data_IF_657300350727
#
_entry.id   IF_657300350727
#
_cell.length_a   1.000
_cell.length_b   1.000
_cell.length_c   1.000
_cell.angle_alpha   90.00
_cell.angle_beta   90.00
_cell.angle_gamma   90.00
#
_symmetry.space_group_name_H-M   'P 1'
#
loop_
_entity.id
_entity.type
_entity.pdbx_description
1 polymer ?
#
# COMPACT_ATOMS: atom_id res chain seq x y z
N UNK A 1 9.10 -4.36 -4.45
CA UNK A 1 10.66 -4.13 -5.50
C UNK A 1 9.98 -3.68 -6.27
N UNK A 2 10.66 -2.23 -6.31
CA UNK A 2 11.36 -1.59 -7.67
C UNK A 2 12.72 -1.58 -7.95
N UNK A 3 12.91 -2.11 -9.00
CA UNK A 3 14.38 -2.33 -9.39
C UNK A 3 14.71 -0.85 -9.33
N UNK A 4 16.24 -0.56 -8.52
CA UNK A 4 16.53 0.43 -7.78
C UNK A 4 16.63 1.04 -6.75
N UNK A 5 15.06 1.40 -5.97
CA UNK A 5 15.25 1.58 -4.82
C UNK A 5 14.97 0.43 -3.83
N UNK A 6 15.29 -0.04 -2.36
CA UNK A 6 14.75 -1.19 -1.77
C UNK A 6 13.64 -0.60 -0.79
N UNK A 7 12.44 -0.24 -1.46
CA UNK A 7 11.46 0.61 -1.24
C UNK A 7 10.42 -1.07 -1.07
N UNK A 8 9.89 -1.72 0.28
CA UNK A 8 8.93 -2.49 0.40
C UNK A 8 7.81 -1.84 1.13
N UNK A 9 6.76 -1.97 0.61
CA UNK A 9 5.22 -1.38 1.75
C UNK A 9 5.66 -2.99 2.73
N UNK A 10 5.34 -2.43 3.92
CA UNK A 10 5.35 -2.90 5.45
C UNK A 10 4.97 -4.48 5.24
N UNK A 11 3.45 -4.52 4.32
CA UNK A 11 3.06 -5.92 4.05
C UNK A 11 3.11 -5.53 2.54
N UNK A 12 3.64 -7.39 1.89
CA UNK A 12 3.57 -7.27 0.06
C UNK A 12 3.43 -8.62 0.00
N UNK A 13 2.68 -8.58 -1.49
CA UNK A 13 2.65 -10.20 -2.11
C UNK A 13 3.70 -9.60 -3.68
N UNK A 14 4.72 -9.40 -3.74
CA UNK A 14 5.80 -9.10 -5.06
C UNK A 14 5.11 -10.08 -6.37
N UNK A 15 5.40 -11.01 -6.00
CA UNK A 15 4.74 -11.91 -7.31
C UNK A 15 2.94 -11.27 -7.68
N UNK A 16 2.42 -10.31 -7.01
CA UNK A 16 1.32 -10.05 -7.26
C UNK A 16 0.85 -8.66 -7.50
N UNK A 17 2.49 -8.09 -7.12
CA UNK A 17 2.32 -6.48 -6.85
C UNK A 17 1.54 -5.83 -6.27
N UNK A 18 0.64 -6.61 -5.06
CA UNK A 18 0.12 -6.14 -4.32
C UNK A 18 0.96 -5.66 -2.97
N UNK A 19 0.45 -4.57 -2.26
CA UNK A 19 1.07 -4.20 -1.18
C UNK A 19 0.20 -3.24 -0.17
N UNK A 20 0.28 -3.25 1.20
CA UNK A 20 -0.63 -2.58 2.35
C UNK A 20 0.75 -1.82 3.17
N UNK A 21 0.79 -0.25 3.26
CA UNK A 21 1.63 0.38 3.82
C UNK A 21 0.92 1.08 5.30
N UNK A 22 1.82 1.25 6.34
CA UNK A 22 1.10 1.66 7.21
C UNK A 22 1.25 3.35 7.54
N UNK A 23 0.63 4.77 7.69
CA UNK A 23 1.36 5.64 7.56
C UNK A 23 0.84 6.14 8.88
N UNK A 24 1.43 5.97 9.99
CA UNK A 24 1.28 6.70 11.56
C UNK A 24 1.55 8.04 11.72
N UNK A 25 1.24 8.67 12.68
CA UNK A 25 0.68 9.97 13.04
C UNK A 25 2.19 10.87 12.57
N UNK A 26 3.74 10.48 12.96
CA UNK A 26 4.94 11.26 12.38
C UNK A 26 4.31 11.45 10.92
N UNK A 27 4.12 11.23 10.15
CA UNK A 27 4.02 11.78 8.73
C UNK A 27 3.25 13.07 8.73
N UNK A 28 2.48 13.67 9.52
CA UNK A 28 1.71 14.96 9.53
C UNK A 28 2.05 16.17 9.18
N UNK A 29 3.68 16.41 10.02
CA UNK A 29 4.14 17.40 10.50
C UNK A 29 5.29 17.94 9.14
N UNK A 30 5.74 17.44 8.68
CA UNK A 30 6.58 17.65 7.57
C UNK A 30 6.15 17.90 6.29
N UNK A 31 6.28 18.61 5.58
CA UNK A 31 5.85 18.93 4.37
C UNK A 31 6.54 18.20 3.18
N UNK A 32 8.29 17.96 3.76
CA UNK A 32 9.48 16.94 2.89
C UNK A 32 9.07 15.44 2.82
N UNK A 33 7.98 15.67 3.87
CA UNK A 33 7.73 14.27 4.04
C UNK A 33 6.75 13.80 3.31
N UNK A 34 5.86 14.17 3.75
CA UNK A 34 4.66 13.78 2.86
C UNK A 34 4.90 13.97 0.89
N UNK A 35 5.33 14.95 0.75
CA UNK A 35 6.43 15.07 -1.34
C UNK A 35 7.09 13.61 -1.23
N UNK A 36 7.60 13.04 -0.51
CA UNK A 36 8.52 11.91 -0.61
C UNK A 36 7.67 11.00 -0.53
N UNK A 37 6.54 10.76 0.46
CA UNK A 37 5.51 9.54 0.49
C UNK A 37 4.96 9.84 -0.33
N UNK A 38 4.29 10.92 -1.33
CA UNK A 38 2.87 10.86 -2.48
C UNK A 38 4.29 10.26 -3.52
N UNK A 39 5.58 10.53 -3.62
CA UNK A 39 6.59 10.32 -4.74
C UNK A 39 6.45 8.48 -4.54
N UNK A 40 6.66 8.22 -3.25
CA UNK A 40 7.14 6.51 -3.38
C UNK A 40 5.87 5.83 -4.10
N UNK A 41 4.64 6.38 -3.17
CA UNK A 41 3.48 5.90 -3.61
C UNK A 41 3.03 6.03 -5.10
N UNK A 42 3.45 7.22 -5.84
CA UNK A 42 3.11 7.17 -7.37
C UNK A 42 3.99 5.74 -8.07
N UNK A 43 5.80 5.88 -7.79
CA UNK A 43 6.75 5.21 -7.89
C UNK A 43 5.94 3.51 -8.07
N UNK A 44 5.56 3.36 -6.90
CA UNK A 44 4.69 1.91 -6.64
C UNK A 44 3.77 2.12 -7.78
N UNK A 45 2.58 2.64 -8.22
CA UNK A 45 1.78 2.65 -9.01
C UNK A 45 1.87 2.84 -10.36
N UNK A 46 3.16 3.46 -11.16
CA UNK A 46 3.86 3.65 -11.79
C UNK A 46 4.41 2.44 -12.85
N UNK A 47 4.81 0.99 -11.49
CA UNK A 47 5.48 -0.03 -11.47
C UNK A 47 4.23 -0.95 -11.35
N UNK A 48 3.12 -0.79 -11.42
CA UNK A 48 1.67 -1.67 -11.95
C UNK A 48 1.45 -1.93 -10.15
N UNK A 49 2.07 -1.85 -9.11
CA UNK A 49 1.58 -1.56 -8.02
C UNK A 49 0.44 -1.13 -7.35
N UNK A 50 -0.70 -2.25 -7.09
CA UNK A 50 -1.57 -2.06 -6.12
C UNK A 50 -1.22 -1.88 -4.25
N UNK A 51 -1.14 -0.66 -3.61
CA UNK A 51 -0.85 -0.08 -2.83
C UNK A 51 -1.76 0.74 -1.88
N UNK A 52 -2.45 0.18 -0.92
CA UNK A 52 -3.28 0.72 -0.10
C UNK A 52 -2.58 1.24 1.19
N UNK A 53 -2.98 2.36 1.17
CA UNK A 53 -2.32 3.15 2.44
C UNK A 53 -3.22 3.32 4.07
N UNK A 54 -2.62 2.82 4.86
CA UNK A 54 -4.00 2.48 6.15
C UNK A 54 -3.28 3.55 7.09
N UNK A 55 -4.13 4.31 7.96
CA UNK A 55 -3.75 5.08 8.74
C UNK A 55 -4.35 3.92 10.26
N UNK A 56 -3.88 4.77 11.43
CA UNK A 56 -4.64 4.04 12.70
C UNK A 56 -6.31 3.77 12.89
N UNK A 57 -6.92 4.98 12.43
CA UNK A 57 -8.69 4.68 12.05
C UNK A 57 -8.51 3.50 11.26
N UNK A 58 -8.14 3.44 10.04
CA UNK A 58 -8.38 1.72 9.12
C UNK A 58 -8.08 1.25 10.42
N UNK A 59 -7.44 0.82 11.45
CA UNK A 59 -7.08 -0.49 12.08
C UNK A 59 -8.03 -0.27 13.26
N UNK A 60 -8.79 0.73 13.85
CA UNK A 60 -9.21 0.98 15.37
C UNK A 60 -10.86 0.95 14.80
N UNK A 61 -11.42 1.41 13.81
CA UNK A 61 -13.26 1.03 13.39
C UNK A 61 -13.34 0.28 13.12
N UNK A 62 -14.26 -0.78 13.41
CA UNK A 62 -13.88 -2.16 12.65
C UNK A 62 -14.88 -1.97 11.18
N UNK A 63 -15.31 -0.90 10.82
CA UNK A 63 -16.37 -0.83 9.17
C UNK A 63 -15.15 -0.22 8.76
N UNK A 64 -13.82 0.68 8.68
CA UNK A 64 -12.86 0.81 7.98
C UNK A 64 -11.86 -0.54 8.18
N UNK A 65 -11.77 -1.54 8.91
CA UNK A 65 -11.19 -2.24 9.11
C UNK A 65 -11.80 -3.16 7.85
N UNK A 66 -12.81 -3.73 8.08
CA UNK A 66 -13.58 -4.37 7.19
C UNK A 66 -13.00 -4.09 6.05
N UNK A 67 -13.43 -2.58 5.31
CA UNK A 67 -12.87 -2.16 3.99
C UNK A 67 -11.48 -2.68 3.41
N UNK A 68 -10.45 -2.08 4.13
CA UNK A 68 -8.95 -2.58 3.87
C UNK A 68 -8.56 -4.29 3.48
N UNK A 69 -9.61 -5.04 4.54
CA UNK A 69 -9.35 -6.21 4.23
C UNK A 69 -10.49 -6.96 2.76
N UNK A 70 -11.34 -6.13 3.11
CA UNK A 70 -12.13 -6.97 1.73
C UNK A 70 -11.38 -6.13 0.56
N UNK A 71 -11.03 -4.90 0.14
CA UNK A 71 -10.09 -4.74 -0.97
C UNK A 71 -8.87 -5.50 -0.92
N UNK A 72 -8.03 -5.64 -0.05
CA UNK A 72 -6.80 -7.01 -0.16
C UNK A 72 -7.74 -8.06 -1.04
N UNK A 73 -8.55 -8.62 -0.06
CA UNK A 73 -8.86 -9.84 -0.58
C UNK A 73 -9.16 -10.32 -2.18
N UNK A 74 -10.17 -9.12 -3.23
CA UNK A 74 -10.12 -8.50 -4.05
C UNK A 74 -9.08 -8.55 -4.81
N UNK A 75 -7.85 -7.86 -4.54
CA UNK A 75 -6.81 -7.78 -5.51
C UNK A 75 -6.07 -8.69 -5.50
N UNK A 76 -6.11 -9.47 -4.13
CA UNK A 76 -4.82 -10.48 -4.14
C UNK A 76 -5.32 -11.57 -5.28
N UNK A 77 -7.26 -12.02 -5.26
CA UNK A 77 -8.17 -12.94 -6.10
C UNK A 77 -7.63 -12.35 -7.76
N UNK A 78 -7.93 -10.83 -7.67
CA UNK A 78 -8.27 -10.30 -9.44
C UNK A 78 -6.32 -10.49 -9.52
N UNK A 79 -5.59 -10.36 -9.12
CA UNK A 79 -4.15 -10.66 -9.50
C UNK A 79 -3.46 -11.74 -9.82
N UNK A 80 -4.27 -13.02 -8.40
CA UNK A 80 -3.68 -14.60 -9.16
C UNK A 80 -4.64 -15.23 -10.08
N UNK A 81 -5.45 -14.81 -10.53
CA UNK A 81 -6.44 -14.93 -11.81
C UNK A 81 -5.75 -14.57 -13.67
N UNK A 82 -4.99 -13.57 -13.07
CA UNK A 82 -4.33 -12.86 -14.47
C UNK A 82 -2.52 -13.53 -14.40
N UNK A 83 -2.61 -14.11 -13.21
CA UNK A 83 -0.73 -14.73 -13.32
C UNK A 83 -0.86 -16.13 -13.89
N UNK A 84 -1.70 -16.94 -13.67
CA UNK A 84 -2.15 -17.93 -14.10
C UNK A 84 -2.94 -18.17 -15.60
#
# INVERSE_FOLDING_TARGET
>A
MIEGELAYPDLSWPELRVGLEYNGEIHLLDRRTYGTEMNRIRTFQDHGWDLNILVLDDLEDPALRWKWIQWLAEKLNRRSQRAG
#
